data_IF_832041319047
#
_entry.id   IF_832041319047
#
_cell.length_a   1.000
_cell.length_b   1.000
_cell.length_c   1.000
_cell.angle_alpha   90.00
_cell.angle_beta   90.00
_cell.angle_gamma   90.00
#
_symmetry.space_group_name_H-M   'P 1'
#
loop_
_entity.id
_entity.type
_entity.pdbx_description
1 polymer ?
#
# COMPACT_ATOMS: atom_id res chain seq x y z
N UNK A 1 3.55 21.88 73.88
CA UNK A 1 3.07 21.83 71.98
C UNK A 1 3.82 21.11 71.31
N UNK A 2 3.67 19.88 70.30
CA UNK A 2 4.48 19.59 69.78
C UNK A 2 4.25 20.07 68.28
N UNK A 3 5.29 20.46 67.41
CA UNK A 3 5.29 19.95 65.99
C UNK A 3 6.55 19.94 65.65
N UNK A 4 6.81 18.89 65.53
CA UNK A 4 8.78 18.35 65.14
C UNK A 4 8.31 18.45 64.00
N UNK A 5 9.65 19.54 63.14
CA UNK A 5 10.24 19.09 62.00
C UNK A 5 10.03 17.89 61.17
N UNK A 6 10.36 17.93 59.78
CA UNK A 6 10.72 17.47 58.36
C UNK A 6 9.64 17.60 57.69
N UNK A 7 10.32 17.72 56.38
CA UNK A 7 9.78 17.01 55.33
C UNK A 7 10.70 17.43 54.20
N UNK A 8 11.17 16.25 53.78
CA UNK A 8 12.60 16.06 52.94
C UNK A 8 12.07 16.85 51.05
N UNK A 9 13.35 17.47 50.44
CA UNK A 9 13.56 17.42 49.44
C UNK A 9 12.56 16.20 48.29
N UNK A 10 11.97 17.13 47.40
CA UNK A 10 11.08 16.38 46.49
C UNK A 10 12.27 16.46 45.22
N UNK A 11 12.57 15.11 44.95
CA UNK A 11 13.37 15.39 43.48
C UNK A 11 12.77 15.54 42.83
N UNK A 12 13.17 16.29 41.69
CA UNK A 12 12.54 16.86 40.48
C UNK A 12 13.05 15.17 39.56
N UNK A 13 11.70 15.21 39.34
CA UNK A 13 11.34 13.96 38.07
C UNK A 13 10.97 14.15 36.89
N UNK A 14 11.70 15.10 35.92
CA UNK A 14 11.16 15.30 34.51
C UNK A 14 10.96 13.95 34.07
N UNK A 15 10.30 12.78 33.46
CA UNK A 15 10.38 12.13 33.15
C UNK A 15 8.74 12.39 31.43
N UNK A 16 9.58 12.99 30.82
CA UNK A 16 8.51 12.90 29.36
C UNK A 16 9.02 12.89 28.26
N UNK A 17 8.27 11.53 27.65
CA UNK A 17 8.49 11.30 26.58
C UNK A 17 10.12 10.85 25.83
N UNK A 18 10.35 9.36 25.73
CA UNK A 18 10.80 8.42 24.83
C UNK A 18 10.10 8.60 23.94
N UNK A 19 10.14 9.24 22.78
CA UNK A 19 10.02 9.39 21.32
C UNK A 19 10.19 7.55 20.44
N UNK A 20 9.69 6.95 20.51
CA UNK A 20 10.38 6.10 19.69
C UNK A 20 10.37 6.12 17.98
N UNK A 21 11.63 6.79 17.53
CA UNK A 21 12.06 7.19 16.61
C UNK A 21 12.05 6.48 15.35
N UNK A 22 10.51 6.37 14.41
CA UNK A 22 10.62 4.86 13.31
C UNK A 22 11.62 4.97 12.29
N UNK A 23 12.86 5.68 12.50
CA UNK A 23 13.37 6.06 11.41
C UNK A 23 13.96 5.02 10.52
N UNK A 24 13.76 3.99 11.16
CA UNK A 24 14.35 2.50 10.85
C UNK A 24 13.24 2.05 9.15
N UNK A 25 11.88 1.92 9.74
CA UNK A 25 11.35 1.52 8.97
C UNK A 25 10.65 2.30 7.42
N UNK A 26 10.88 3.25 7.69
CA UNK A 26 11.22 4.12 6.51
C UNK A 26 12.71 3.66 5.73
N UNK A 27 13.71 3.57 6.10
CA UNK A 27 14.70 3.58 4.94
C UNK A 27 14.68 1.68 4.52
N UNK A 28 14.06 1.00 5.25
CA UNK A 28 13.72 -0.42 4.54
C UNK A 28 12.71 -0.64 3.44
N UNK A 29 11.96 0.21 3.35
CA UNK A 29 10.46 0.60 2.73
C UNK A 29 11.40 1.22 1.10
N UNK A 30 12.34 2.11 1.14
CA UNK A 30 13.01 2.42 0.08
C UNK A 30 13.49 1.64 -1.04
N UNK A 31 14.56 0.40 -0.05
CA UNK A 31 15.34 -0.53 -1.13
C UNK A 31 14.20 -1.45 -1.40
N UNK A 32 13.07 -1.80 -1.37
CA UNK A 32 11.91 -3.10 -1.54
C UNK A 32 11.33 -1.87 -3.15
N UNK A 33 11.00 -2.98 -3.75
CA UNK A 33 10.42 -2.86 -4.97
C UNK A 33 8.96 -2.51 -4.74
N UNK A 34 8.41 -1.78 -5.68
CA UNK A 34 6.82 -0.83 -5.53
C UNK A 34 5.94 -2.29 -5.51
N UNK A 35 6.07 -3.37 -6.26
CA UNK A 35 5.32 -4.40 -5.86
C UNK A 35 5.64 -4.82 -4.73
N UNK A 36 6.46 -5.12 -3.68
CA UNK A 36 6.58 -5.61 -2.42
C UNK A 36 6.11 -4.29 -1.30
N UNK A 37 6.33 -3.05 -1.99
CA UNK A 37 5.80 -1.94 -0.74
C UNK A 37 3.83 -1.74 -1.54
N UNK A 38 3.44 -2.12 -2.23
CA UNK A 38 2.07 -2.29 -2.85
C UNK A 38 1.46 -3.91 -1.90
N UNK A 39 2.21 -4.34 -1.50
CA UNK A 39 1.57 -5.94 -0.70
C UNK A 39 1.73 -7.00 -1.51
N UNK A 40 2.53 -6.88 -2.47
CA UNK A 40 2.50 -8.44 -3.78
C UNK A 40 0.93 -8.36 -4.56
N UNK A 41 1.45 -9.23 -4.75
CA UNK A 41 0.27 -10.10 -6.00
C UNK A 41 -1.18 -9.92 -4.90
N UNK A 42 -1.23 -10.30 -3.93
CA UNK A 42 -2.40 -10.56 -3.62
C UNK A 42 -3.14 -9.10 -3.22
N UNK A 43 -2.50 -7.82 -2.84
CA UNK A 43 -2.90 -6.92 -3.00
C UNK A 43 -3.56 -6.01 -4.05
N UNK A 44 -2.33 -6.47 -5.23
CA UNK A 44 -2.41 -5.88 -6.69
C UNK A 44 -3.74 -6.42 -7.09
N UNK A 45 -4.13 -7.61 -7.04
CA UNK A 45 -4.74 -8.28 -7.34
C UNK A 45 -7.00 -8.05 -6.51
N UNK A 46 -6.55 -7.54 -5.89
CA UNK A 46 -7.80 -6.72 -4.59
C UNK A 46 -8.05 -5.38 -5.19
N UNK A 47 -6.77 -4.54 -5.77
CA UNK A 47 -7.40 -3.47 -6.25
C UNK A 47 -7.79 -3.24 -7.92
N UNK A 48 -6.70 -4.58 -8.65
CA UNK A 48 -8.26 -4.56 -9.98
C UNK A 48 -8.88 -4.87 -9.38
N UNK A 49 -9.43 -5.61 -8.68
CA UNK A 49 -10.76 -6.13 -8.98
C UNK A 49 -11.84 -5.33 -8.60
N UNK A 50 -11.63 -4.45 -7.58
CA UNK A 50 -12.62 -2.99 -7.39
C UNK A 50 -12.12 -2.25 -8.32
N UNK A 51 -11.29 -2.05 -9.10
CA UNK A 51 -11.24 -1.06 -10.52
C UNK A 51 -11.99 -1.60 -11.07
N UNK A 52 -11.74 -2.72 -11.37
CA UNK A 52 -12.85 -2.84 -12.58
C UNK A 52 -14.47 -3.26 -12.35
N UNK A 53 -14.71 -3.81 -11.00
CA UNK A 53 -16.06 -3.41 -10.64
C UNK A 53 -16.66 -1.76 -10.59
N UNK A 54 -15.17 -0.82 -10.27
CA UNK A 54 -15.84 0.49 -10.51
C UNK A 54 -15.94 0.74 -11.96
N UNK A 55 -15.11 0.13 -12.71
CA UNK A 55 -14.65 1.03 -14.40
C UNK A 55 -16.32 0.22 -15.15
N UNK A 56 -16.87 -1.16 -14.82
CA UNK A 56 -18.01 -1.39 -15.47
C UNK A 56 -19.13 -0.75 -14.77
N UNK A 57 -19.40 0.01 -13.73
CA UNK A 57 -20.39 0.64 -13.30
C UNK A 57 -20.51 2.43 -13.86
N UNK A 58 -19.46 2.65 -14.33
CA UNK A 58 -18.88 3.95 -14.82
C UNK A 58 -19.43 4.30 -15.93
N UNK A 59 -20.86 4.96 -16.42
CA UNK A 59 -21.39 5.45 -17.34
C UNK A 59 -20.74 5.57 -18.40
N UNK A 60 -19.37 7.09 -18.14
CA UNK A 60 -18.55 7.24 -18.97
C UNK A 60 -17.57 6.72 -19.74
N UNK A 61 -17.34 5.40 -19.54
CA UNK A 61 -15.85 4.66 -19.71
C UNK A 61 -16.10 3.05 -19.44
N UNK A 62 -17.79 2.85 -19.31
CA UNK A 62 -18.02 0.79 -19.76
C UNK A 62 -18.57 0.74 -20.72
N UNK A 63 -18.56 1.67 -21.96
CA UNK A 63 -19.21 1.29 -23.02
C UNK A 63 -17.56 0.50 -23.76
N UNK A 64 -16.38 1.31 -23.49
CA UNK A 64 -15.05 1.13 -24.05
C UNK A 64 -15.05 -0.84 -23.56
N UNK A 65 -15.24 -1.15 -22.94
CA UNK A 65 -15.38 -2.53 -22.03
C UNK A 65 -16.40 -3.16 -22.28
N UNK A 66 -17.60 -3.02 -23.27
CA UNK A 66 -18.87 -4.08 -23.55
C UNK A 66 -18.76 -5.30 -24.10
N UNK A 67 -17.44 -5.74 -25.03
CA UNK A 67 -16.82 -6.56 -25.67
C UNK A 67 -15.89 -7.46 -25.00
N UNK A 68 -15.83 -6.94 -23.84
CA UNK A 68 -13.63 -7.03 -23.25
C UNK A 68 -14.80 -8.62 -22.71
N UNK A 69 -14.08 -9.71 -22.60
CA UNK A 69 -13.63 -11.16 -21.85
C UNK A 69 -13.50 -10.43 -20.24
N UNK A 70 -14.04 -10.64 -19.35
CA UNK A 70 -13.47 -9.86 -18.17
C UNK A 70 -12.31 -10.50 -17.69
N UNK A 71 -12.88 -11.83 -17.01
CA UNK A 71 -11.65 -12.62 -16.30
C UNK A 71 -9.82 -12.69 -16.90
N UNK A 72 -10.19 -13.05 -18.25
CA UNK A 72 -8.96 -12.81 -18.47
C UNK A 72 -8.15 -11.45 -18.47
N UNK A 73 -9.14 -10.67 -19.19
CA UNK A 73 -8.73 -9.05 -18.72
C UNK A 73 -7.92 -8.46 -17.85
N UNK A 74 -8.96 -8.83 -16.19
CA UNK A 74 -8.24 -9.23 -14.85
C UNK A 74 -6.88 -9.57 -14.90
N UNK A 75 -6.88 -10.93 -15.26
CA UNK A 75 -5.97 -11.37 -15.17
C UNK A 75 -4.44 -11.03 -15.68
N UNK A 76 -4.99 -10.28 -17.25
CA UNK A 76 -3.45 -9.92 -17.76
C UNK A 76 -3.28 -8.46 -17.46
N UNK A 77 -4.66 -7.57 -16.74
CA UNK A 77 -4.22 -6.30 -15.94
C UNK A 77 -3.65 -6.19 -14.43
N UNK A 78 -3.49 -7.77 -14.07
CA UNK A 78 -2.99 -8.31 -12.75
C UNK A 78 -1.35 -8.36 -12.70
N UNK A 79 -1.21 -9.23 -13.92
CA UNK A 79 -0.06 -9.46 -14.40
C UNK A 79 1.18 -8.04 -15.13
N UNK A 80 0.28 -7.15 -15.36
CA UNK A 80 1.14 -5.94 -16.64
C UNK A 80 1.03 -4.98 -14.90
N UNK A 81 0.45 -5.23 -13.75
CA UNK A 81 0.91 -4.28 -12.68
C UNK A 81 1.99 -4.67 -12.07
N UNK A 82 2.10 -6.07 -11.52
CA UNK A 82 2.62 -6.95 -10.76
C UNK A 82 4.37 -6.86 -11.62
N UNK A 83 3.94 -6.96 -12.83
CA UNK A 83 5.56 -6.88 -13.90
C UNK A 83 6.13 -5.08 -14.13
N UNK A 84 5.12 -4.45 -13.94
CA UNK A 84 5.29 -3.11 -13.90
C UNK A 84 5.95 -2.45 -12.81
N UNK A 85 5.42 -2.72 -11.75
CA UNK A 85 6.08 -2.62 -10.39
C UNK A 85 7.09 -3.30 -9.64
N UNK A 86 7.65 -4.15 -10.56
CA UNK A 86 9.12 -4.94 -10.33
C UNK A 86 8.79 -5.97 -9.66
N UNK A 87 8.14 -6.69 -9.86
CA UNK A 87 7.42 -7.59 -9.14
C UNK A 87 7.34 -9.04 -10.04
N UNK A 88 7.57 -10.31 -9.58
CA UNK A 88 8.22 -11.64 -10.49
C UNK A 88 7.32 -12.37 -11.54
N UNK A 89 5.90 -11.32 -11.96
CA UNK A 89 5.25 -11.39 -12.73
C UNK A 89 5.80 -11.44 -14.47
N UNK A 90 5.45 -11.89 -15.55
CA UNK A 90 5.66 -11.93 -16.31
C UNK A 90 4.07 -11.66 -17.29
N UNK A 91 3.87 -9.91 -18.03
CA UNK A 91 3.18 -9.80 -18.87
C UNK A 91 3.43 -10.56 -19.89
N UNK A 92 2.70 -10.98 -20.69
CA UNK A 92 2.34 -11.87 -22.17
C UNK A 92 0.93 -11.23 -23.23
N UNK A 93 0.96 -10.27 -22.81
CA UNK A 93 -0.37 -9.45 -23.41
C UNK A 93 0.15 -8.63 -24.62
N UNK A 94 -0.44 -7.76 -25.18
CA UNK A 94 -0.19 -7.12 -26.43
C UNK A 94 0.61 -5.16 -25.35
N UNK A 95 1.72 -5.35 -26.19
CA UNK A 95 2.23 -4.30 -25.71
C UNK A 95 1.17 -2.77 -25.72
N UNK A 96 1.12 -2.00 -24.89
CA UNK A 96 0.07 -0.96 -24.81
C UNK A 96 0.03 -0.09 -25.88
N UNK A 97 0.32 0.14 -26.80
CA UNK A 97 0.02 0.84 -28.41
C UNK A 97 -0.93 0.28 -29.36
N UNK A 98 -0.26 -1.00 -29.11
CA UNK A 98 -1.34 -2.08 -30.06
C UNK A 98 -2.67 -2.50 -28.89
N UNK A 99 -3.02 -2.18 -27.74
CA UNK A 99 -3.92 -2.97 -27.08
C UNK A 99 -4.83 -1.34 -27.11
N UNK A 100 -4.54 0.28 -27.09
CA UNK A 100 -5.37 0.90 -27.14
C UNK A 100 -5.30 1.77 -28.33
#
# INVERSE_FOLDING_TARGET
>A
MQWRRGLAIGVLSLAFLAGCETTGDKMAMKDKSLYDRLGGKPAITAVVDDFVARVAADRRINRFFANTDVPPFKAKLVDQICEASGGPCKYTGKDMKAAH
#
